data_IF_094808292088
#
_entry.id   IF_094808292088
#
_cell.length_a   1.000
_cell.length_b   1.000
_cell.length_c   1.000
_cell.angle_alpha   90.00
_cell.angle_beta   90.00
_cell.angle_gamma   90.00
#
_symmetry.space_group_name_H-M   'P 1'
#
loop_
_entity.id
_entity.type
_entity.pdbx_description
1 polymer ?
#
# COMPACT_ATOMS: atom_id res chain seq x y z
N UNK A 1 -25.15 -43.82 71.45
CA UNK A 1 -26.61 -43.60 70.24
C UNK A 1 -25.67 -43.83 69.23
N UNK A 2 -25.70 -45.16 69.00
CA UNK A 2 -26.16 -46.00 68.22
C UNK A 2 -26.39 -45.82 67.16
N UNK A 3 -26.08 -45.91 66.00
CA UNK A 3 -26.75 -47.52 65.00
C UNK A 3 -28.09 -47.47 64.34
N UNK A 4 -27.94 -47.59 63.16
CA UNK A 4 -27.03 -48.20 62.06
C UNK A 4 -28.21 -48.43 60.50
N UNK A 5 -27.37 -48.67 59.63
CA UNK A 5 -27.98 -49.35 58.26
C UNK A 5 -29.39 -49.05 58.28
N UNK A 6 -29.95 -48.44 56.49
CA UNK A 6 -30.19 -49.72 55.76
C UNK A 6 -30.75 -49.09 54.38
N UNK A 7 -29.98 -49.50 53.35
CA UNK A 7 -31.06 -49.68 52.18
C UNK A 7 -31.81 -51.24 51.95
N UNK A 8 -32.76 -50.71 51.18
CA UNK A 8 -33.20 -51.64 50.20
C UNK A 8 -33.42 -51.17 48.83
N UNK A 9 -32.96 -51.76 47.56
CA UNK A 9 -33.08 -52.31 46.91
C UNK A 9 -33.91 -52.41 45.60
N UNK A 10 -33.77 -52.54 44.45
CA UNK A 10 -34.33 -52.14 43.37
C UNK A 10 -35.94 -53.15 43.28
N UNK A 11 -36.44 -52.23 42.16
CA UNK A 11 -37.82 -52.81 41.65
C UNK A 11 -38.42 -52.52 40.23
N UNK A 12 -38.08 -53.35 39.05
CA UNK A 12 -38.25 -52.96 37.98
C UNK A 12 -40.09 -53.26 37.83
N UNK A 13 -40.62 -52.23 36.86
CA UNK A 13 -41.93 -52.11 36.26
C UNK A 13 -42.12 -51.23 35.07
N UNK A 14 -42.21 -52.30 34.57
CA UNK A 14 -43.05 -51.27 32.80
C UNK A 14 -44.50 -51.32 33.27
N UNK A 15 -44.57 -50.32 32.80
CA UNK A 15 -46.22 -50.36 31.63
C UNK A 15 -46.35 -48.85 31.53
N UNK A 16 -47.19 -49.36 30.34
CA UNK A 16 -47.32 -48.24 29.06
C UNK A 16 -48.46 -46.84 29.38
N UNK A 17 -48.27 -45.88 28.21
CA UNK A 17 -49.54 -45.09 28.14
C UNK A 17 -49.63 -43.93 28.66
N UNK A 18 -49.69 -42.76 27.61
CA UNK A 18 -50.14 -41.88 27.20
C UNK A 18 -50.43 -40.26 28.16
N UNK A 19 -49.83 -39.48 27.05
CA UNK A 19 -50.79 -38.47 26.82
C UNK A 19 -50.15 -37.26 27.60
N UNK A 20 -49.20 -36.88 27.67
CA UNK A 20 -49.14 -35.09 27.76
C UNK A 20 -48.56 -34.53 26.58
N UNK A 21 -49.27 -34.10 25.52
CA UNK A 21 -49.09 -33.31 24.79
C UNK A 21 -49.55 -32.18 25.15
N UNK A 22 -48.10 -30.83 24.77
CA UNK A 22 -48.13 -29.54 25.10
C UNK A 22 -46.70 -28.65 25.64
N UNK A 23 -45.85 -29.09 25.02
CA UNK A 23 -45.15 -28.19 25.52
C UNK A 23 -43.55 -27.49 24.49
N UNK A 24 -43.72 -28.45 22.96
CA UNK A 24 -42.41 -28.22 22.36
C UNK A 24 -42.88 -26.96 21.14
N UNK A 25 -44.11 -26.27 21.10
CA UNK A 25 -44.09 -25.10 20.43
C UNK A 25 -43.61 -23.35 21.14
N UNK A 26 -43.16 -23.56 22.57
CA UNK A 26 -42.82 -22.40 23.25
C UNK A 26 -41.31 -22.88 22.95
N UNK A 27 -40.51 -23.36 23.29
CA UNK A 27 -38.99 -23.57 22.87
C UNK A 27 -38.91 -23.74 21.61
N UNK A 28 -39.67 -24.20 20.39
CA UNK A 28 -39.38 -23.89 19.20
C UNK A 28 -39.08 -22.31 18.96
N UNK A 29 -40.27 -21.66 19.61
CA UNK A 29 -40.07 -20.02 19.03
C UNK A 29 -38.98 -19.45 19.86
N UNK A 30 -38.51 -19.71 20.81
CA UNK A 30 -37.57 -19.48 21.60
C UNK A 30 -36.12 -19.42 20.75
N UNK A 31 -35.70 -20.26 20.40
CA UNK A 31 -34.44 -21.28 19.63
C UNK A 31 -34.52 -20.52 18.17
N UNK A 32 -35.42 -20.65 17.47
CA UNK A 32 -35.74 -19.40 16.29
C UNK A 32 -35.48 -17.95 16.14
N UNK A 33 -36.34 -17.87 17.59
CA UNK A 33 -35.60 -16.15 18.19
C UNK A 33 -34.42 -15.89 18.06
N UNK A 34 -33.69 -16.47 18.84
CA UNK A 34 -32.54 -16.83 19.05
C UNK A 34 -31.80 -16.79 18.39
N UNK A 35 -31.84 -17.73 17.00
CA UNK A 35 -31.10 -17.76 15.75
C UNK A 35 -31.17 -16.21 14.87
N UNK A 36 -32.23 -15.73 15.01
CA UNK A 36 -32.59 -14.49 13.94
C UNK A 36 -31.26 -13.52 14.89
N UNK A 37 -31.79 -13.16 16.08
CA UNK A 37 -30.95 -11.99 16.99
C UNK A 37 -29.10 -12.60 16.81
N UNK A 38 -28.67 -13.68 16.17
CA UNK A 38 -27.31 -13.85 16.23
C UNK A 38 -27.48 -13.59 14.63
N UNK A 39 -27.97 -13.01 13.29
CA UNK A 39 -27.56 -12.65 11.77
C UNK A 39 -27.78 -11.35 12.56
N UNK A 40 -28.43 -10.54 13.44
CA UNK A 40 -28.30 -8.99 13.10
C UNK A 40 -26.54 -8.71 14.20
N UNK A 41 -26.03 -9.53 14.75
CA UNK A 41 -24.80 -8.91 15.33
C UNK A 41 -23.66 -8.67 14.27
N UNK A 42 -23.82 -8.88 12.57
CA UNK A 42 -22.93 -8.33 11.40
C UNK A 42 -23.07 -6.30 11.67
N UNK A 43 -22.53 -5.94 12.49
CA UNK A 43 -23.29 -4.52 12.42
C UNK A 43 -21.33 -3.97 11.63
N UNK A 44 -21.16 -3.81 10.93
CA UNK A 44 -19.51 -2.97 10.86
C UNK A 44 -19.92 -1.98 11.65
N UNK A 45 -18.31 -2.25 12.63
CA UNK A 45 -18.20 -0.84 13.51
C UNK A 45 -18.29 0.64 12.58
N UNK A 46 -19.06 1.90 12.21
CA UNK A 46 -18.64 2.88 12.24
C UNK A 46 -16.88 3.24 12.00
N UNK A 47 -17.09 3.36 10.71
CA UNK A 47 -15.91 4.17 10.52
C UNK A 47 -15.25 5.26 9.92
N UNK A 48 -15.11 5.71 11.33
CA UNK A 48 -14.49 7.29 11.37
C UNK A 48 -13.68 7.41 10.65
N UNK A 49 -12.98 6.74 10.32
CA UNK A 49 -11.66 6.74 9.76
C UNK A 49 -11.36 6.37 8.12
N UNK A 50 -12.49 6.20 7.50
CA UNK A 50 -12.68 6.09 5.81
C UNK A 50 -12.84 4.33 5.52
N UNK A 51 -13.28 3.64 4.40
CA UNK A 51 -13.53 2.72 3.99
C UNK A 51 -12.40 2.48 2.78
N UNK A 52 -11.51 1.62 2.89
CA UNK A 52 -10.65 0.68 1.40
C UNK A 52 -11.66 0.48 0.43
N UNK A 53 -11.45 1.16 -0.58
CA UNK A 53 -12.39 1.17 -2.08
C UNK A 53 -11.36 0.35 -2.82
N UNK A 54 -11.74 -0.53 -3.27
CA UNK A 54 -11.52 -1.02 -4.47
C UNK A 54 -11.68 -0.64 -5.79
N UNK A 55 -10.66 -0.55 -6.53
CA UNK A 55 -10.87 0.09 -8.08
C UNK A 55 -11.82 -0.71 -8.69
N UNK A 56 -12.43 0.15 -9.78
CA UNK A 56 -13.20 -0.38 -10.92
C UNK A 56 -12.92 -1.19 -11.79
N UNK A 57 -12.94 -2.67 -12.24
CA UNK A 57 -12.78 -3.64 -12.88
C UNK A 57 -12.41 -3.02 -14.13
N UNK A 58 -11.32 -3.11 -15.19
CA UNK A 58 -10.41 -2.84 -16.33
C UNK A 58 -10.18 -4.12 -16.98
N UNK A 59 -10.67 -4.25 -18.50
CA UNK A 59 -10.40 -5.32 -19.11
C UNK A 59 -8.84 -6.10 -19.33
N UNK A 60 -8.10 -5.04 -19.03
CA UNK A 60 -6.46 -5.16 -19.39
C UNK A 60 -5.88 -5.74 -18.27
N UNK A 61 -6.93 -5.84 -17.17
CA UNK A 61 -6.35 -6.50 -15.77
C UNK A 61 -6.14 -7.79 -16.07
N UNK A 62 -7.10 -8.26 -17.01
CA UNK A 62 -7.11 -9.99 -17.51
C UNK A 62 -5.59 -10.93 -17.90
N UNK A 63 -4.92 -9.54 -18.15
CA UNK A 63 -2.98 -9.86 -18.31
C UNK A 63 -2.28 -9.53 -17.71
N UNK A 64 -2.24 -8.94 -16.12
CA UNK A 64 -1.84 -9.29 -14.82
C UNK A 64 -2.05 -10.27 -13.81
N UNK A 65 -0.61 -10.92 -13.35
CA UNK A 65 -0.71 -11.78 -12.33
C UNK A 65 -1.17 -10.71 -11.14
N UNK A 66 -1.46 -10.91 -10.12
CA UNK A 66 -1.53 -10.91 -8.68
C UNK A 66 -0.92 -9.76 -8.46
N UNK A 67 0.76 -10.54 -8.28
CA UNK A 67 2.23 -9.66 -7.80
C UNK A 67 2.40 -8.46 -9.23
N UNK A 68 1.73 -8.42 -10.61
CA UNK A 68 1.47 -7.49 -11.31
C UNK A 68 0.86 -6.55 -11.02
N UNK A 69 -0.30 -6.72 -10.54
CA UNK A 69 -1.04 -5.56 -10.16
C UNK A 69 -1.20 -4.84 -9.00
N UNK A 70 -0.46 -5.84 -7.84
CA UNK A 70 0.26 -5.00 -6.47
C UNK A 70 1.54 -4.30 -7.18
N UNK A 71 2.11 -4.42 -8.17
CA UNK A 71 3.34 -3.71 -8.51
C UNK A 71 2.69 -2.62 -9.40
N UNK A 72 1.59 -2.21 -10.25
CA UNK A 72 0.75 -1.23 -10.58
C UNK A 72 0.01 -0.47 -9.79
N UNK A 73 -0.89 -1.38 -8.72
CA UNK A 73 -1.53 -0.43 -7.32
C UNK A 73 -0.03 0.23 -6.90
N UNK A 74 0.93 -0.33 -6.45
CA UNK A 74 1.95 0.62 -5.69
C UNK A 74 2.49 1.31 -6.14
N UNK A 75 2.60 1.54 -7.53
CA UNK A 75 3.49 2.46 -8.38
C UNK A 75 2.59 3.93 -8.54
N UNK A 76 0.97 3.61 -8.82
CA UNK A 76 0.21 4.60 -9.24
C UNK A 76 -0.05 5.26 -7.85
N UNK A 77 -0.46 4.38 -6.19
CA UNK A 77 -0.19 5.01 -5.34
C UNK A 77 1.21 5.84 -4.77
N UNK A 78 2.01 5.35 -5.20
CA UNK A 78 3.59 6.39 -4.96
C UNK A 78 3.23 7.70 -5.86
N UNK A 79 2.61 7.77 -6.93
CA UNK A 79 2.67 9.17 -7.85
C UNK A 79 1.71 9.56 -7.30
N UNK A 80 0.17 9.07 -6.65
CA UNK A 80 -0.37 10.09 -6.39
C UNK A 80 0.19 10.78 -4.72
N UNK A 81 0.95 9.63 -3.97
CA UNK A 81 1.63 10.07 -2.39
C UNK A 81 2.54 11.48 -3.20
N UNK A 82 3.48 11.46 -4.44
CA UNK A 82 4.01 12.51 -4.78
C UNK A 82 3.14 13.59 -5.41
N UNK A 83 2.34 13.44 -5.28
CA UNK A 83 1.54 14.71 -5.86
C UNK A 83 0.66 15.56 -4.67
N UNK A 84 0.27 14.23 -3.86
CA UNK A 84 -0.30 15.00 -2.67
C UNK A 84 1.16 16.07 -1.74
N UNK A 85 2.55 15.16 -1.53
CA UNK A 85 3.51 15.97 -1.33
C UNK A 85 3.40 17.16 -2.32
N UNK A 86 3.50 17.73 -3.79
CA UNK A 86 3.14 18.75 -4.03
C UNK A 86 2.76 20.04 -4.06
N UNK A 87 1.11 19.61 -3.62
CA UNK A 87 -0.08 20.41 -2.84
C UNK A 87 0.04 20.57 -1.74
N UNK A 88 0.98 19.64 -1.15
CA UNK A 88 1.74 20.44 0.67
C UNK A 88 2.87 21.34 0.60
N UNK A 89 3.68 21.24 -0.06
CA UNK A 89 4.74 21.99 -0.52
C UNK A 89 4.78 23.07 -1.13
N UNK A 90 3.81 23.21 -1.98
CA UNK A 90 2.56 24.36 -2.69
C UNK A 90 2.45 25.30 -1.81
N UNK A 91 1.30 25.16 -0.77
CA UNK A 91 0.69 25.73 -0.21
C UNK A 91 1.91 26.34 1.08
N UNK A 92 2.06 25.87 1.38
CA UNK A 92 4.00 25.87 2.71
C UNK A 92 5.11 27.23 1.64
N UNK A 93 5.15 26.95 0.03
CA UNK A 93 5.97 27.48 -0.58
C UNK A 93 5.55 28.26 -1.65
N UNK A 94 4.67 29.38 -1.80
CA UNK A 94 3.57 29.83 -2.43
C UNK A 94 4.62 30.85 -3.39
N UNK A 95 5.73 30.65 -3.53
CA UNK A 95 6.59 31.50 -4.68
C UNK A 95 7.13 30.53 -5.33
N UNK A 96 6.99 29.13 -5.22
CA UNK A 96 7.51 28.28 -6.41
C UNK A 96 6.08 28.02 -7.89
N UNK A 97 4.96 28.22 -7.28
CA UNK A 97 4.16 27.33 -8.16
C UNK A 97 3.97 29.16 -8.80
N UNK A 98 4.39 30.25 -8.63
CA UNK A 98 3.87 31.33 -9.17
C UNK A 98 5.27 31.38 -10.33
N UNK A 99 6.02 30.70 -10.31
CA UNK A 99 7.30 30.76 -11.56
C UNK A 99 6.49 29.87 -12.54
N UNK A 100 6.05 28.81 -12.28
CA UNK A 100 5.52 28.13 -13.51
C UNK A 100 3.91 28.21 -14.04
N UNK A 101 3.06 28.58 -13.32
CA UNK A 101 1.53 29.05 -13.43
C UNK A 101 0.56 30.00 -12.77
N UNK A 102 -0.12 30.48 -13.36
CA UNK A 102 -1.05 31.44 -12.88
C UNK A 102 -1.72 31.30 -11.47
N UNK A 103 -1.58 29.73 -11.51
CA UNK A 103 -2.86 29.45 -9.90
C UNK A 103 -1.84 28.28 -9.16
N UNK A 104 -1.86 27.46 -8.20
CA UNK A 104 -1.41 26.31 -7.61
C UNK A 104 -1.94 25.55 -8.72
N UNK A 105 -3.32 25.02 -9.38
CA UNK A 105 -3.97 24.04 -9.13
C UNK A 105 -3.29 23.92 -10.89
N UNK A 106 -2.97 25.02 -11.64
CA UNK A 106 -2.64 24.90 -12.93
C UNK A 106 -1.06 24.28 -13.08
N UNK A 107 -0.28 24.67 -11.71
CA UNK A 107 1.43 24.39 -11.54
C UNK A 107 0.84 22.50 -11.68
N UNK A 108 0.31 22.11 -10.52
CA UNK A 108 -0.13 21.10 -10.29
C UNK A 108 -0.67 20.09 -11.86
N UNK A 109 -1.23 20.83 -12.42
CA UNK A 109 -2.03 20.00 -13.51
C UNK A 109 -0.77 19.57 -14.39
N UNK A 110 -0.39 21.20 -14.51
CA UNK A 110 1.39 20.99 -15.62
C UNK A 110 2.26 19.85 -15.41
N UNK A 111 2.45 19.54 -13.93
CA UNK A 111 3.55 18.88 -13.60
C UNK A 111 2.66 17.38 -13.54
N UNK A 112 1.71 17.11 -13.58
CA UNK A 112 0.86 15.58 -13.52
C UNK A 112 1.13 15.27 -14.77
N UNK A 113 0.51 16.41 -15.86
CA UNK A 113 0.93 15.80 -17.22
C UNK A 113 2.47 15.56 -17.84
N UNK A 114 3.38 17.02 -17.06
CA UNK A 114 4.74 16.36 -18.06
C UNK A 114 5.27 15.14 -17.07
N UNK A 115 4.88 14.07 -16.19
CA UNK A 115 5.09 13.35 -15.38
C UNK A 115 4.76 12.08 -16.45
N UNK A 116 3.34 12.23 -16.40
CA UNK A 116 2.31 10.97 -16.65
C UNK A 116 2.55 10.97 -18.38
N UNK A 117 3.46 12.30 -19.55
CA UNK A 117 3.67 11.82 -20.81
C UNK A 117 4.73 11.80 -20.96
N UNK A 118 5.41 11.67 -19.87
CA UNK A 118 6.85 11.61 -20.09
C UNK A 118 7.59 12.80 -20.68
N UNK A 119 7.22 13.79 -20.92
CA UNK A 119 7.80 15.23 -21.51
C UNK A 119 9.12 15.57 -20.36
N UNK A 120 10.15 16.10 -20.77
CA UNK A 120 11.34 16.65 -20.40
C UNK A 120 10.65 17.78 -19.45
N UNK A 121 11.50 18.27 -18.23
CA UNK A 121 11.23 19.69 -17.77
C UNK A 121 12.44 20.53 -17.47
N UNK A 122 12.07 21.56 -18.14
CA UNK A 122 13.39 22.46 -18.66
C UNK A 122 14.11 22.57 -17.66
N UNK A 123 13.91 23.38 -16.75
CA UNK A 123 14.44 23.99 -15.33
C UNK A 123 15.40 22.80 -14.77
N UNK A 124 15.42 21.32 -15.40
CA UNK A 124 16.27 20.28 -15.10
C UNK A 124 17.33 20.24 -16.09
N UNK A 125 17.75 20.91 -17.22
CA UNK A 125 18.85 20.74 -17.85
C UNK A 125 19.20 19.03 -18.63
N UNK A 126 18.17 18.54 -18.80
CA UNK A 126 18.00 17.45 -19.81
C UNK A 126 18.40 15.87 -19.04
N UNK A 127 18.45 16.29 -17.58
CA UNK A 127 19.07 15.53 -16.33
C UNK A 127 17.84 15.17 -16.27
N UNK A 128 17.81 13.46 -15.64
CA UNK A 128 16.99 12.21 -15.70
C UNK A 128 16.98 12.13 -14.49
N UNK A 129 15.95 11.30 -13.43
CA UNK A 129 16.69 10.19 -12.30
C UNK A 129 17.48 11.37 -11.20
N UNK A 130 18.14 10.20 -10.69
CA UNK A 130 18.90 11.15 -9.74
C UNK A 130 19.70 12.00 -9.64
N UNK A 131 20.21 12.37 -11.00
CA UNK A 131 20.79 13.44 -11.51
C UNK A 131 19.79 14.55 -11.77
N UNK A 132 18.58 14.56 -12.00
CA UNK A 132 17.87 15.17 -12.01
C UNK A 132 17.30 15.88 -10.49
N UNK A 133 17.15 15.37 -9.49
CA UNK A 133 16.63 15.40 -8.30
C UNK A 133 17.51 15.68 -7.58
N UNK A 134 18.94 15.03 -7.55
CA UNK A 134 20.33 16.03 -7.63
C UNK A 134 20.09 17.79 -7.48
N UNK A 135 19.52 17.73 -8.83
CA UNK A 135 19.49 19.76 -9.26
C UNK A 135 18.76 20.36 -8.67
N UNK A 136 17.58 19.90 -8.51
CA UNK A 136 16.06 20.38 -7.97
C UNK A 136 16.87 20.72 -6.52
N UNK A 137 17.62 19.85 -5.80
CA UNK A 137 18.05 19.89 -4.08
C UNK A 137 19.26 20.92 -3.91
N UNK A 138 19.66 21.15 -5.18
CA UNK A 138 21.12 22.36 -4.94
C UNK A 138 20.68 23.47 -4.29
N UNK A 139 21.38 24.12 -3.61
CA UNK A 139 20.93 25.98 -2.69
C UNK A 139 21.00 26.72 -3.93
N UNK A 140 21.26 26.54 -4.96
CA UNK A 140 21.79 27.23 -6.19
C UNK A 140 20.33 27.01 -7.47
N UNK A 141 19.63 26.08 -7.48
CA UNK A 141 18.69 25.86 -8.09
C UNK A 141 17.37 26.98 -8.10
N UNK A 142 17.40 28.17 -9.08
CA UNK A 142 16.69 28.96 -9.08
C UNK A 142 14.74 29.22 -9.69
N UNK A 143 14.68 27.79 -10.25
CA UNK A 143 12.97 27.40 -10.88
C UNK A 143 12.16 26.85 -9.82
N UNK A 144 11.04 26.53 -10.13
CA UNK A 144 10.19 25.65 -9.67
C UNK A 144 10.80 24.13 -8.71
N UNK A 145 11.02 24.45 -7.56
CA UNK A 145 11.90 23.60 -6.97
C UNK A 145 10.72 22.47 -6.51
N UNK A 146 9.77 23.09 -6.03
CA UNK A 146 8.25 22.24 -5.94
C UNK A 146 8.25 21.09 -7.28
N UNK A 147 8.16 21.62 -8.31
CA UNK A 147 7.76 20.71 -9.54
C UNK A 147 8.75 20.22 -10.15
N UNK A 148 10.02 20.71 -10.11
CA UNK A 148 11.44 20.32 -10.26
C UNK A 148 11.72 18.61 -9.74
N UNK A 149 11.84 18.98 -8.41
CA UNK A 149 11.74 18.23 -7.30
C UNK A 149 10.39 16.62 -7.51
N UNK A 150 9.53 17.03 -7.73
CA UNK A 150 8.30 16.12 -7.94
C UNK A 150 8.75 15.42 -8.99
N UNK A 151 9.11 16.08 -10.13
CA UNK A 151 9.06 15.28 -11.46
C UNK A 151 10.49 14.54 -11.40
N UNK A 152 11.38 14.84 -11.08
CA UNK A 152 12.60 14.28 -10.96
C UNK A 152 12.45 12.77 -9.44
N UNK A 153 11.56 12.91 -8.91
CA UNK A 153 11.46 11.64 -7.80
C UNK A 153 10.64 10.88 -8.57
N UNK A 154 9.11 11.45 -9.33
CA UNK A 154 8.98 10.50 -10.36
C UNK A 154 9.15 9.76 -11.42
N UNK A 155 9.82 10.62 -12.26
CA UNK A 155 10.90 9.88 -13.29
C UNK A 155 11.47 8.91 -12.67
N UNK A 156 12.27 9.14 -11.62
CA UNK A 156 12.83 8.41 -10.76
C UNK A 156 12.22 6.92 -10.58
N UNK A 157 11.05 7.34 -9.63
CA UNK A 157 10.38 5.81 -9.76
C UNK A 157 10.23 5.49 -10.75
N UNK A 158 9.65 5.64 -11.88
CA UNK A 158 9.14 5.40 -13.31
C UNK A 158 10.46 4.52 -13.75
N UNK A 159 11.08 4.65 -13.65
CA UNK A 159 12.66 4.41 -14.10
C UNK A 159 13.49 3.15 -13.57
N UNK A 160 13.26 3.51 -12.45
CA UNK A 160 13.69 1.92 -11.37
C UNK A 160 12.42 0.61 -11.56
N UNK A 161 11.24 1.10 -12.34
CA UNK A 161 10.08 0.62 -12.73
C UNK A 161 10.14 -0.09 -14.11
N UNK A 162 11.41 0.37 -14.75
CA UNK A 162 11.70 -0.25 -15.84
C UNK A 162 11.30 0.61 -17.27
N UNK A 163 10.81 1.94 -16.62
CA UNK A 163 9.86 2.82 -17.66
C UNK A 163 8.53 2.84 -17.54
N UNK A 164 7.65 2.37 -16.53
CA UNK A 164 6.56 1.33 -16.55
C UNK A 164 5.70 2.31 -15.40
N UNK A 165 4.17 2.31 -15.56
CA UNK A 165 3.37 2.64 -14.84
C UNK A 165 2.33 1.55 -14.39
N UNK A 166 2.71 0.69 -15.35
CA UNK A 166 1.62 -1.07 -15.58
C UNK A 166 2.60 -1.87 -15.80
N UNK A 167 2.40 -3.17 -15.16
CA UNK A 167 2.70 -4.54 -15.27
C UNK A 167 1.94 -5.75 -15.49
N UNK A 168 2.57 -6.35 -17.08
CA UNK A 168 1.84 -7.34 -17.39
C UNK A 168 3.25 -8.39 -17.02
N UNK A 169 2.29 -9.55 -17.43
CA UNK A 169 2.40 -10.58 -17.15
C UNK A 169 4.13 -11.09 -17.56
N UNK A 170 5.02 -10.33 -18.52
CA UNK A 170 6.01 -10.14 -19.44
C UNK A 170 7.02 -9.55 -18.87
N UNK A 171 6.47 -8.68 -17.68
CA UNK A 171 7.08 -7.44 -17.24
C UNK A 171 7.83 -7.94 -16.06
N UNK A 172 9.26 -7.53 -16.27
CA UNK A 172 10.03 -8.22 -15.17
C UNK A 172 10.38 -6.44 -14.41
N UNK A 173 10.71 -7.12 -12.82
CA UNK A 173 10.89 -5.33 -12.15
C UNK A 173 12.28 -6.10 -11.39
N UNK A 174 13.77 -5.04 -11.43
CA UNK A 174 14.70 -4.99 -10.61
C UNK A 174 14.45 -5.21 -9.16
N UNK A 175 14.62 -5.97 -8.45
CA UNK A 175 14.53 -5.47 -6.92
C UNK A 175 15.25 -4.64 -6.31
N UNK A 176 16.77 -4.22 -6.66
CA UNK A 176 17.75 -3.24 -6.37
C UNK A 176 17.63 -2.00 -7.10
N UNK A 177 16.99 -1.91 -8.33
CA UNK A 177 16.78 -0.55 -8.83
C UNK A 177 15.14 0.52 -7.86
N UNK A 178 14.59 -0.64 -7.62
CA UNK A 178 13.40 -0.26 -6.77
C UNK A 178 13.80 0.18 -5.01
N UNK A 179 14.96 -0.81 -4.68
CA UNK A 179 15.09 -0.57 -3.35
C UNK A 179 16.33 0.78 -3.27
N UNK A 180 17.08 1.11 -4.31
CA UNK A 180 17.51 1.97 -4.40
C UNK A 180 16.88 3.51 -4.53
N UNK A 181 15.81 2.80 -5.50
CA UNK A 181 15.32 4.51 -5.38
C UNK A 181 14.28 4.95 -3.92
N UNK A 182 13.69 3.52 -3.14
CA UNK A 182 13.54 3.66 -1.80
C UNK A 182 14.83 4.52 -0.95
N UNK A 183 15.72 4.29 -1.30
CA UNK A 183 17.35 4.97 -0.27
C UNK A 183 17.18 6.72 -0.59
N UNK A 184 17.23 6.87 -2.34
CA UNK A 184 17.02 8.06 -3.09
C UNK A 184 16.50 9.39 -2.50
N UNK A 185 14.96 8.15 -1.82
CA UNK A 185 13.86 9.20 -1.30
C UNK A 185 14.29 9.45 0.37
N UNK A 186 14.57 8.81 0.44
CA UNK A 186 15.70 9.18 2.10
C UNK A 186 16.15 10.01 2.22
N UNK A 187 17.10 10.10 1.55
CA UNK A 187 18.49 11.15 1.08
C UNK A 187 17.28 12.14 0.73
N UNK A 188 16.51 12.37 -0.13
CA UNK A 188 15.88 13.33 -0.40
C UNK A 188 15.27 13.97 0.38
N UNK A 189 14.71 13.19 1.64
CA UNK A 189 14.08 13.52 2.70
C UNK A 189 14.87 14.60 3.77
N UNK A 190 16.00 13.63 3.86
CA UNK A 190 17.02 14.15 4.54
C UNK A 190 17.24 15.47 4.36
N UNK A 191 17.95 15.62 3.30
CA UNK A 191 18.32 17.05 2.16
C UNK A 191 17.11 18.49 3.00
N UNK A 192 15.86 17.89 2.22
CA UNK A 192 14.62 18.97 2.45
C UNK A 192 14.41 19.31 3.95
N UNK A 193 14.85 18.29 4.73
CA UNK A 193 14.84 18.61 6.06
C UNK A 193 16.05 19.25 6.76
N UNK A 194 17.45 19.05 6.44
CA UNK A 194 18.66 19.49 6.98
C UNK A 194 19.04 20.92 6.25
N UNK A 195 19.13 20.73 5.00
CA UNK A 195 19.99 21.35 4.01
C UNK A 195 18.98 23.22 4.16
N UNK A 196 20.08 24.47 3.88
CA UNK A 196 19.98 25.15 3.97
C UNK A 196 20.35 25.75 2.72
N UNK A 197 19.55 26.69 1.99
CA UNK A 197 19.97 27.62 1.10
C UNK A 197 20.89 28.67 1.25
N UNK A 198 21.25 29.48 0.22
CA UNK A 198 22.30 30.51 0.71
C UNK A 198 22.22 31.73 1.57
N UNK A 199 20.73 31.43 1.92
CA UNK A 199 20.43 32.90 2.65
C UNK A 199 19.92 32.11 3.70
N UNK A 200 20.32 31.08 4.58
CA UNK A 200 20.36 30.19 5.75
C UNK A 200 19.31 29.90 6.19
N UNK A 201 17.82 30.08 4.76
CA UNK A 201 16.40 29.71 4.86
C UNK A 201 16.50 27.68 4.43
N UNK A 202 15.48 27.14 4.98
CA UNK A 202 15.60 25.37 4.09
C UNK A 202 15.11 25.87 2.57
N UNK A 203 15.74 24.71 2.22
CA UNK A 203 15.22 24.81 0.69
C UNK A 203 14.04 24.80 -0.16
N UNK A 204 13.01 24.43 0.97
CA UNK A 204 11.35 23.82 0.77
C UNK A 204 11.41 24.33 2.21
N UNK A 205 9.93 24.87 2.87
CA UNK A 205 8.94 24.90 4.17
C UNK A 205 8.05 23.31 3.82
N UNK A 206 8.71 22.09 4.43
CA UNK A 206 8.31 20.65 4.13
C UNK A 206 7.50 20.90 5.86
N UNK A 207 8.46 20.33 6.76
CA UNK A 207 7.91 19.89 8.12
C UNK A 207 7.88 20.95 8.76
N UNK A 208 7.46 21.01 9.85
CA UNK A 208 7.40 22.16 11.25
C UNK A 208 7.76 21.38 12.34
N UNK A 209 8.67 21.88 13.00
CA UNK A 209 8.91 21.63 14.30
C UNK A 209 9.17 22.31 15.26
N UNK A 210 7.84 23.27 15.30
CA UNK A 210 8.12 24.22 16.28
C UNK A 210 7.53 24.16 17.44
N UNK A 211 7.85 24.13 18.86
CA UNK A 211 7.63 23.55 19.99
C UNK A 211 6.17 23.83 19.92
N UNK A 212 5.57 24.39 20.28
CA UNK A 212 3.71 24.76 19.52
C UNK A 212 3.04 24.36 18.64
N UNK A 213 3.53 23.86 17.49
CA UNK A 213 2.84 23.35 16.21
C UNK A 213 4.15 21.77 15.57
N UNK A 214 3.81 21.14 15.70
CA UNK A 214 4.35 19.70 14.78
C UNK A 214 3.43 19.22 13.87
N UNK A 215 4.03 19.78 12.65
CA UNK A 215 3.80 19.27 11.11
C UNK A 215 4.59 18.38 10.70
N UNK A 216 3.90 16.94 11.01
CA UNK A 216 4.53 15.92 9.71
C UNK A 216 4.04 15.15 8.98
N UNK A 217 3.16 15.84 8.44
CA UNK A 217 2.23 15.57 7.17
C UNK A 217 3.09 15.21 5.84
N UNK A 218 4.06 16.13 5.99
CA UNK A 218 5.27 15.70 4.31
C UNK A 218 5.94 14.22 4.72
N UNK A 219 6.67 14.29 6.34
CA UNK A 219 7.56 13.07 6.78
C UNK A 219 6.49 11.76 5.99
N UNK A 220 5.37 11.98 6.68
CA UNK A 220 4.27 10.38 6.65
C UNK A 220 4.19 10.25 5.44
N UNK A 221 3.95 11.04 4.61
CA UNK A 221 3.20 10.70 2.75
C UNK A 221 4.67 10.20 2.45
N UNK A 222 6.12 10.66 2.80
CA UNK A 222 7.20 10.48 1.93
C UNK A 222 7.42 9.26 2.88
N UNK A 223 7.37 8.64 3.78
CA UNK A 223 7.06 7.48 4.48
C UNK A 223 6.45 6.35 3.79
N UNK A 224 4.98 6.36 3.61
CA UNK A 224 4.29 5.99 2.72
C UNK A 224 4.88 5.24 1.39
N UNK A 225 5.38 6.10 0.25
CA UNK A 225 6.29 6.18 -0.90
C UNK A 225 7.29 4.92 -0.64
N UNK A 226 8.31 5.30 0.51
CA UNK A 226 9.52 4.48 0.88
C UNK A 226 9.57 3.05 1.22
N UNK A 227 7.96 2.88 1.97
CA UNK A 227 7.92 1.98 2.54
C UNK A 227 7.50 1.00 1.67
N UNK A 228 5.96 1.04 0.39
CA UNK A 228 6.02 0.83 -0.96
C UNK A 228 7.01 0.21 -1.63
N UNK A 229 8.03 0.91 -2.09
CA UNK A 229 9.33 0.69 -2.42
C UNK A 229 9.82 -0.22 -1.72
N UNK A 230 10.26 -0.58 -0.54
CA UNK A 230 10.79 -1.40 0.06
C UNK A 230 9.82 -2.75 -0.01
N UNK A 231 8.98 -2.55 0.27
CA UNK A 231 7.85 -3.79 0.14
C UNK A 231 7.59 -4.56 -0.95
N UNK A 232 8.01 -3.58 -2.01
CA UNK A 232 8.11 -4.08 -3.44
C UNK A 232 9.22 -4.53 -3.63
N UNK A 233 10.68 -4.36 -3.33
CA UNK A 233 12.07 -5.15 -3.50
C UNK A 233 12.19 -6.43 -2.83
N UNK A 234 11.33 -6.21 -1.38
CA UNK A 234 11.59 -7.43 -0.80
C UNK A 234 10.79 -8.58 -1.45
N UNK A 235 9.52 -8.37 -1.79
CA UNK A 235 8.37 -9.00 -2.27
C UNK A 235 8.89 -9.68 -3.82
N UNK A 236 9.65 -8.84 -4.72
CA UNK A 236 10.07 -9.07 -5.91
C UNK A 236 11.44 -10.13 -5.66
N UNK A 237 12.35 -9.38 -4.62
CA UNK A 237 14.00 -10.71 -4.61
C UNK A 237 12.97 -11.95 -4.02
N UNK A 238 12.06 -12.22 -3.52
CA UNK A 238 11.81 -13.38 -2.62
C UNK A 238 10.38 -14.37 -3.82
N UNK A 239 10.48 -13.43 -4.92
CA UNK A 239 9.67 -13.97 -6.21
C UNK A 239 10.87 -14.58 -6.57
N UNK A 240 11.63 -14.18 -6.80
CA UNK A 240 13.05 -14.22 -7.70
C UNK A 240 13.32 -15.84 -6.89
N UNK A 241 14.05 -15.40 -5.96
CA UNK A 241 14.39 -16.59 -5.25
C UNK A 241 13.53 -17.76 -5.30
N UNK A 242 12.04 -17.76 -4.92
CA UNK A 242 11.08 -18.56 -4.97
C UNK A 242 11.05 -19.37 -6.97
N UNK A 243 10.81 -19.02 -7.42
CA UNK A 243 11.06 -18.79 -9.15
C UNK A 243 12.58 -20.18 -9.38
N UNK A 244 13.30 -19.91 -8.87
CA UNK A 244 14.94 -20.54 -8.92
C UNK A 244 14.66 -22.01 -8.11
N UNK A 245 13.98 -22.03 -6.74
CA UNK A 245 14.22 -23.11 -6.13
C UNK A 245 12.56 -24.09 -6.93
N UNK A 246 11.90 -23.73 -7.08
CA UNK A 246 10.68 -23.87 -7.92
C UNK A 246 11.08 -25.19 -9.14
N UNK A 247 12.06 -24.05 -9.60
CA UNK A 247 12.61 -24.68 -11.33
C UNK A 247 13.62 -26.00 -10.85
N UNK A 248 14.42 -25.56 -9.90
CA UNK A 248 15.01 -26.28 -9.30
C UNK A 248 14.53 -27.94 -9.14
N UNK A 249 13.63 -27.53 -7.91
CA UNK A 249 12.68 -29.08 -7.10
C UNK A 249 11.87 -29.39 -8.49
N UNK A 250 11.09 -28.79 -9.87
CA UNK A 250 10.61 -29.13 -10.81
C UNK A 250 11.52 -30.27 -11.30
N UNK A 251 12.63 -29.95 -11.92
CA UNK A 251 13.62 -30.18 -12.58
C UNK A 251 14.33 -31.97 -11.55
N UNK A 252 14.56 -31.72 -10.54
CA UNK A 252 14.86 -32.88 -9.60
C UNK A 252 13.71 -33.59 -9.22
N UNK A 253 12.95 -33.13 -9.10
CA UNK A 253 12.06 -34.08 -8.25
C UNK A 253 11.09 -34.44 -9.35
N UNK A 254 10.85 -33.60 -10.84
CA UNK A 254 10.23 -34.43 -12.07
C UNK A 254 10.35 -35.61 -12.55
N UNK A 255 11.67 -36.17 -12.58
CA UNK A 255 11.98 -37.54 -12.95
C UNK A 255 11.62 -38.65 -12.14
N UNK A 256 11.49 -38.46 -10.79
CA UNK A 256 11.30 -39.51 -9.72
C UNK A 256 9.63 -39.53 -9.92
N UNK A 257 8.71 -38.25 -10.17
CA UNK A 257 7.81 -38.04 -9.95
C UNK A 257 6.56 -38.73 -11.41
N UNK A 258 6.99 -39.21 -12.57
CA UNK A 258 6.83 -40.34 -13.10
C UNK A 258 6.15 -41.58 -12.84
N UNK A 259 4.94 -41.54 -12.57
CA UNK A 259 4.01 -42.96 -11.72
C UNK A 259 4.23 -44.01 -12.84
N UNK A 260 4.68 -45.30 -12.90
CA UNK A 260 4.69 -46.25 -13.57
C UNK A 260 3.20 -46.54 -13.62
N UNK A 261 2.59 -47.02 -14.83
CA UNK A 261 1.34 -47.26 -14.32
C UNK A 261 1.16 -48.89 -14.01
N UNK A 262 -0.08 -48.84 -12.81
CA UNK A 262 -0.24 -49.92 -11.57
C UNK A 262 -1.31 -50.50 -12.75
N UNK A 263 -1.45 -51.70 -13.36
CA UNK A 263 -2.68 -52.36 -14.09
C UNK A 263 -3.66 -52.98 -12.64
#
# INVERSE_FOLDING_TARGET
MTAARALPLAAAGHCTRDSLRGGSRVGLRLLSGLLLCSLAACSSAPTNHGEVKGENFHSRELLQSDSNRMATLAMKENLESLFLIMDKLYRRNPAEWKKTASSREAAMAYVRIAVMERQPWHELQDKRDVAALSLALQPGFAGDRVAAFVHAAADMLITAHGGRTRFTLIDGLDPQLVFNAARNLEIANWILNSRKALDGKPLLLSNQMAEEVRNLSFEREMGKIIGRLDLVADYTTERYRRSVIGYAQGLLAGPFMQFLPVR
#
